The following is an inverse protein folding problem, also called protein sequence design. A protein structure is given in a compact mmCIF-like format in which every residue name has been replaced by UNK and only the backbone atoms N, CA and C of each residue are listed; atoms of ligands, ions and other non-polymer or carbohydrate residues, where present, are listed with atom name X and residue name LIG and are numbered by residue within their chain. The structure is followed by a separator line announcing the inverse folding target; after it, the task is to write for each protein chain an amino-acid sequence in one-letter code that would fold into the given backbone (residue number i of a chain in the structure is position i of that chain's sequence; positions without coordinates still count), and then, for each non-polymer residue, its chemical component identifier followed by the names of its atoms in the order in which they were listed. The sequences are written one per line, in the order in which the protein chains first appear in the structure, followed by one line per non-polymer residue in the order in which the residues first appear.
data_IF_927836402505
#
_entry.id   IF_927836402505
#
_cell.length_a   1.000
_cell.length_b   1.000
_cell.length_c   1.000
_cell.angle_alpha   90.00
_cell.angle_beta   90.00
_cell.angle_gamma   90.00
#
_symmetry.space_group_name_H-M   'P 1'
#
loop_
_entity.id
_entity.type
_entity.pdbx_description
1 polymer ?
#
# COMPACT_ATOMS: atom_id res chain seq x y z
N UNK A 1 24.09 -20.30 22.12
CA UNK A 1 23.09 -20.91 22.61
C UNK A 1 23.05 -21.12 23.64
N UNK A 2 22.34 -21.09 24.81
CA UNK A 2 22.08 -21.60 26.26
C UNK A 2 21.06 -22.58 26.12
N UNK A 3 19.86 -22.83 25.21
CA UNK A 3 19.04 -23.30 24.83
C UNK A 3 17.92 -22.90 26.24
N UNK A 4 17.27 -23.39 27.17
CA UNK A 4 16.50 -22.76 27.96
C UNK A 4 17.01 -21.64 28.92
N UNK A 5 18.38 -21.59 29.08
CA UNK A 5 18.97 -20.40 29.81
C UNK A 5 18.93 -19.00 29.10
N UNK A 6 18.84 -19.40 27.64
CA UNK A 6 18.84 -17.79 26.80
C UNK A 6 19.97 -17.84 25.60
N UNK A 7 20.75 -16.96 25.30
CA UNK A 7 21.56 -16.91 23.76
C UNK A 7 22.81 -15.25 25.30
N UNK A 8 23.98 -16.41 25.04
CA UNK A 8 25.48 -15.28 25.21
C UNK A 8 25.92 -15.35 23.93
N UNK A 9 26.04 -13.82 23.89
CA UNK A 9 27.04 -13.94 22.47
C UNK A 9 28.58 -12.78 23.46
N UNK A 10 29.76 -13.55 22.63
CA UNK A 10 30.99 -12.71 23.10
C UNK A 10 31.57 -12.34 21.95
N UNK A 11 31.83 -10.76 21.46
CA UNK A 11 32.59 -10.88 20.69
C UNK A 11 33.74 -10.09 20.66
N UNK A 12 34.98 -10.00 20.31
CA UNK A 12 35.85 -9.09 20.24
C UNK A 12 36.63 -8.92 18.70
N UNK A 13 36.68 -7.43 18.69
CA UNK A 13 37.01 -7.03 17.65
C UNK A 13 38.44 -6.41 17.55
N UNK A 14 39.50 -6.47 16.75
CA UNK A 14 40.31 -5.39 16.40
C UNK A 14 40.56 -4.59 15.47
N UNK A 15 41.07 -3.55 15.59
CA UNK A 15 40.97 -2.31 14.61
C UNK A 15 42.37 -2.04 14.12
N UNK A 16 42.96 -2.00 13.32
CA UNK A 16 44.08 -1.58 12.80
C UNK A 16 44.00 -1.19 11.34
N UNK A 17 44.62 0.74 11.96
CA UNK A 17 44.29 1.60 10.92
C UNK A 17 45.46 2.20 10.44
N UNK A 18 45.84 2.94 9.48
CA UNK A 18 46.35 3.78 9.22
C UNK A 18 46.22 4.95 8.46
N UNK A 19 46.00 6.01 9.41
CA UNK A 19 46.02 7.38 9.13
C UNK A 19 46.71 8.38 8.34
N UNK A 20 47.16 8.58 6.88
CA UNK A 20 47.90 9.17 5.52
C UNK A 20 48.10 11.18 5.98
N UNK A 21 46.86 10.95 6.83
CA UNK A 21 47.22 12.74 7.42
C UNK A 21 46.70 13.02 8.58
N UNK A 22 47.17 14.37 9.62
CA UNK A 22 46.78 14.93 11.02
C UNK A 22 45.43 14.81 10.39
N UNK A 23 44.40 14.17 11.29
CA UNK A 23 42.92 14.04 11.45
C UNK A 23 42.62 14.40 12.65
N UNK A 24 41.63 15.30 13.23
CA UNK A 24 41.14 14.82 14.71
C UNK A 24 41.25 13.81 15.39
N UNK A 25 41.44 12.76 14.57
CA UNK A 25 41.46 11.08 15.21
C UNK A 25 42.65 11.01 15.49
N UNK A 26 44.04 11.39 15.08
CA UNK A 26 45.24 11.42 15.10
C UNK A 26 45.87 11.05 13.91
N UNK A 27 47.11 10.76 13.90
CA UNK A 27 48.12 10.51 12.75
C UNK A 27 48.63 9.25 12.55
N UNK A 28 48.89 8.93 11.51
CA UNK A 28 49.60 6.89 11.39
C UNK A 28 48.74 6.34 12.60
N UNK A 29 49.72 4.89 12.42
CA UNK A 29 49.15 3.70 12.80
C UNK A 29 48.36 3.84 14.27
N UNK A 30 46.80 3.13 14.33
CA UNK A 30 46.33 3.44 15.00
C UNK A 30 45.95 1.84 15.49
N UNK A 31 45.94 1.70 16.39
CA UNK A 31 45.56 -0.21 16.81
C UNK A 31 44.72 -0.21 18.34
N UNK A 32 43.33 -1.02 18.25
CA UNK A 32 42.66 -0.69 19.22
C UNK A 32 41.86 -2.05 19.28
N UNK A 33 41.31 -2.31 20.30
CA UNK A 33 40.24 -3.86 20.54
C UNK A 33 39.29 -3.19 20.97
N UNK A 34 38.12 -4.01 20.49
CA UNK A 34 36.42 -3.80 21.34
C UNK A 34 36.35 -4.99 21.61
N UNK A 35 35.74 -5.22 23.23
CA UNK A 35 35.37 -6.44 23.41
C UNK A 35 33.74 -6.13 23.47
N UNK A 36 32.64 -7.23 23.50
CA UNK A 36 31.41 -7.31 23.94
C UNK A 36 30.98 -8.44 24.09
N UNK A 37 29.93 -8.51 25.94
CA UNK A 37 29.41 -9.83 25.55
C UNK A 37 27.74 -8.87 25.65
N UNK A 38 27.19 -10.45 25.17
CA UNK A 38 25.75 -9.71 25.49
C UNK A 38 25.07 -10.98 25.67
N UNK A 39 24.01 -10.89 26.42
CA UNK A 39 23.03 -12.09 27.06
C UNK A 39 21.30 -11.78 26.68
N UNK A 40 20.49 -12.20 25.56
CA UNK A 40 19.49 -12.39 25.83
C UNK A 40 18.35 -13.64 26.10
N UNK A 41 17.40 -13.42 26.85
CA UNK A 41 16.49 -14.37 26.89
C UNK A 41 14.94 -13.94 26.94
N UNK A 42 14.71 -15.20 26.15
CA UNK A 42 12.70 -15.17 26.15
C UNK A 42 12.43 -16.10 27.27
N UNK A 43 11.32 -15.53 27.72
CA UNK A 43 10.49 -16.53 28.58
C UNK A 43 9.20 -16.16 28.47
N UNK A 44 8.59 -17.36 27.12
CA UNK A 44 7.59 -17.87 26.45
C UNK A 44 6.30 -17.90 27.24
N UNK A 45 6.64 -18.87 28.54
CA UNK A 45 5.14 -19.09 29.16
C UNK A 45 4.66 -17.75 30.21
N UNK A 46 5.57 -16.30 29.84
CA UNK A 46 5.18 -15.18 31.15
C UNK A 46 5.05 -14.06 29.69
N UNK A 47 5.53 -14.48 28.35
CA UNK A 47 5.62 -13.36 27.13
C UNK A 47 6.39 -12.13 27.47
N UNK A 48 7.57 -12.34 28.09
CA UNK A 48 8.24 -11.76 28.76
C UNK A 48 10.10 -11.93 28.17
N UNK A 49 10.60 -11.00 27.71
CA UNK A 49 11.51 -10.69 27.24
C UNK A 49 12.91 -9.68 27.74
N UNK A 50 13.80 -10.42 28.16
CA UNK A 50 15.29 -9.70 29.02
C UNK A 50 16.06 -9.76 28.12
N UNK A 51 16.78 -8.66 27.58
CA UNK A 51 17.58 -8.59 26.57
C UNK A 51 19.24 -7.69 27.70
N UNK A 52 19.72 -8.16 28.12
CA UNK A 52 21.03 -7.91 28.48
C UNK A 52 21.74 -7.41 27.84
N UNK A 53 21.85 -6.54 26.28
CA UNK A 53 22.95 -6.44 25.36
C UNK A 53 23.65 -5.72 25.98
N UNK A 54 24.63 -6.46 26.70
CA UNK A 54 26.03 -6.08 27.01
C UNK A 54 26.80 -4.86 27.86
N UNK A 55 28.02 -5.46 28.18
CA UNK A 55 28.96 -4.70 28.38
C UNK A 55 29.59 -4.40 27.12
N UNK A 56 30.16 -3.42 26.68
CA UNK A 56 30.84 -3.17 25.62
C UNK A 56 31.79 -2.32 26.18
N UNK A 57 33.01 -3.14 26.09
CA UNK A 57 34.65 -1.97 26.40
C UNK A 57 35.60 -1.44 25.28
N UNK A 58 35.13 -0.60 24.80
CA UNK A 58 36.75 -0.30 23.94
C UNK A 58 37.59 0.37 24.10
N UNK A 59 38.72 0.29 23.98
CA UNK A 59 40.44 0.80 24.06
C UNK A 59 40.09 2.77 22.96
N UNK A 60 41.19 2.87 23.59
CA UNK A 60 41.27 4.57 23.26
C UNK A 60 41.14 4.46 21.65
N UNK A 61 41.76 3.93 21.16
CA UNK A 61 41.89 3.95 19.67
C UNK A 61 41.77 2.76 18.73
N UNK A 62 40.89 2.59 19.39
CA UNK A 62 39.79 1.16 18.51
C UNK A 62 39.00 2.57 17.78
N UNK A 63 38.93 2.13 16.43
CA UNK A 63 37.84 3.03 15.21
C UNK A 63 37.19 2.07 14.84
N UNK A 64 35.60 1.90 14.60
CA UNK A 64 35.26 1.55 13.28
C UNK A 64 35.19 2.11 12.18
N UNK A 65 34.70 1.07 11.26
CA UNK A 65 35.00 1.59 9.71
C UNK A 65 34.01 3.04 9.49
N UNK A 66 33.05 3.23 9.68
CA UNK A 66 32.52 4.73 9.75
C UNK A 66 32.92 5.29 10.36
N UNK A 67 33.83 5.25 11.64
CA UNK A 67 34.42 6.42 11.99
C UNK A 67 36.13 6.32 11.47
N UNK A 68 36.47 5.43 10.61
CA UNK A 68 37.73 5.59 9.97
C UNK A 68 37.63 6.39 8.17
N UNK A 69 35.85 5.77 7.82
CA UNK A 69 35.59 6.86 6.78
C UNK A 69 35.56 8.39 7.19
N UNK A 70 34.80 8.44 8.15
CA UNK A 70 34.97 9.94 8.36
C UNK A 70 35.88 10.60 8.59
N UNK A 71 37.09 10.10 9.65
CA UNK A 71 38.51 10.30 9.83
C UNK A 71 39.34 10.45 7.98
N UNK A 72 38.77 9.97 6.70
CA UNK A 72 39.59 9.93 5.79
C UNK A 72 38.96 10.84 5.09
N UNK A 73 37.81 11.24 5.07
CA UNK A 73 37.16 12.53 4.28
C UNK A 73 36.60 13.68 4.73
N UNK A 74 37.04 13.85 5.86
CA UNK A 74 36.51 15.00 6.95
C UNK A 74 37.69 15.75 8.07
N UNK A 75 37.93 16.84 8.20
CA UNK A 75 38.66 17.52 9.23
C UNK A 75 37.87 17.34 10.44
N UNK A 76 36.83 16.62 10.35
CA UNK A 76 35.64 16.59 11.75
C UNK A 76 36.43 15.81 12.86
N UNK A 77 36.12 17.30 13.48
CA UNK A 77 37.18 16.14 15.27
C UNK A 77 35.87 15.33 15.55
N UNK A 78 36.43 13.75 15.93
CA UNK A 78 35.96 13.14 16.64
C UNK A 78 35.33 13.25 17.63
N UNK A 79 33.88 13.23 17.82
CA UNK A 79 33.32 13.62 18.77
C UNK A 79 32.30 11.84 19.29
N UNK A 80 32.81 11.24 20.46
CA UNK A 80 31.86 10.53 21.56
C UNK A 80 33.32 9.69 20.97
N UNK A 81 34.23 9.15 21.89
CA UNK A 81 34.85 7.54 21.41
C UNK A 81 34.47 7.18 22.79
N UNK A 82 33.89 5.94 22.78
CA UNK A 82 33.02 5.25 23.41
C UNK A 82 33.98 4.39 24.36
N UNK A 83 34.04 4.48 25.31
CA UNK A 83 34.49 3.61 26.62
C UNK A 83 34.42 2.48 26.90
N UNK A 84 33.15 2.94 27.32
CA UNK A 84 32.27 1.74 28.00
C UNK A 84 30.82 1.75 27.42
N UNK A 85 29.97 0.73 27.50
CA UNK A 85 28.44 0.64 27.06
C UNK A 85 28.12 -0.03 28.28
N UNK A 86 26.67 -0.10 29.09
CA UNK A 86 26.08 -1.24 29.91
C UNK A 86 24.42 -0.80 29.24
N UNK A 87 23.39 -1.71 28.63
CA UNK A 87 22.61 -1.32 27.99
C UNK A 87 21.45 -2.53 28.87
N UNK A 88 20.71 -2.61 29.35
CA UNK A 88 19.44 -3.47 29.88
C UNK A 88 18.29 -2.95 28.94
N UNK A 89 18.09 -4.06 28.69
CA UNK A 89 16.19 -3.77 28.26
C UNK A 89 15.43 -4.86 28.73
N UNK A 90 14.33 -4.44 29.22
CA UNK A 90 13.47 -5.25 29.36
C UNK A 90 12.08 -5.31 29.12
N UNK A 91 10.85 -6.25 28.35
CA UNK A 91 9.82 -6.34 27.86
C UNK A 91 9.36 -7.22 28.26
N UNK A 92 8.09 -6.87 28.83
CA UNK A 92 7.04 -8.22 29.21
C UNK A 92 5.44 -7.42 28.56
N UNK A 93 5.09 -8.56 28.14
CA UNK A 93 3.63 -8.41 27.33
C UNK A 93 2.58 -9.35 28.66
N UNK A 94 1.39 -8.36 28.88
CA UNK A 94 0.60 -9.34 29.40
C UNK A 94 -0.61 -9.20 28.60
N UNK A 95 -0.57 -10.25 27.79
CA UNK A 95 -1.55 -10.31 26.58
C UNK A 95 -3.00 -10.44 26.67
N UNK A 96 -3.16 -10.81 28.11
CA UNK A 96 -4.69 -11.32 28.70
C UNK A 96 -5.43 -9.87 29.11
N UNK A 97 -4.47 -8.45 29.64
CA UNK A 97 -4.74 -7.59 30.26
C UNK A 97 -4.42 -6.72 29.04
N UNK A 98 -4.05 -7.30 27.90
CA UNK A 98 -3.71 -5.82 26.77
C UNK A 98 -3.01 -5.00 27.62
N UNK A 99 -1.68 -5.26 28.50
CA UNK A 99 -0.92 -4.60 29.01
C UNK A 99 0.62 -4.58 28.37
N UNK A 100 1.68 -3.93 28.26
CA UNK A 100 2.79 -3.63 27.87
C UNK A 100 3.72 -2.96 28.76
N UNK A 101 4.97 -3.61 29.18
CA UNK A 101 6.21 -2.40 29.79
C UNK A 101 6.98 -3.12 29.42
N UNK A 102 7.24 -1.60 28.82
CA UNK A 102 9.07 -1.42 28.28
C UNK A 102 10.00 -0.88 29.34
N UNK A 103 11.17 -1.16 29.83
CA UNK A 103 12.44 -0.55 30.38
C UNK A 103 13.54 -1.08 29.53
N UNK A 104 14.43 0.31 29.34
CA UNK A 104 15.48 0.53 28.88
C UNK A 104 16.33 0.92 29.49
N UNK A 105 17.65 0.73 30.11
CA UNK A 105 18.63 1.70 31.02
C UNK A 105 19.63 1.65 29.76
N UNK A 106 19.94 2.14 29.32
CA UNK A 106 22.21 2.39 28.84
C UNK A 106 22.97 3.68 29.79
N UNK A 107 23.80 3.01 29.98
CA UNK A 107 24.65 3.94 30.47
C UNK A 107 26.10 4.20 29.48
N UNK A 108 26.64 4.93 29.19
CA UNK A 108 27.95 5.22 27.88
C UNK A 108 29.02 6.12 28.47
N UNK A 109 29.74 5.61 28.95
CA UNK A 109 31.52 6.93 29.52
C UNK A 109 32.18 6.54 27.85
N UNK A 110 32.72 7.85 27.89
CA UNK A 110 33.23 8.55 26.74
C UNK A 110 35.39 8.50 27.48
N UNK A 111 36.10 7.84 26.28
CA UNK A 111 37.43 8.55 26.41
C UNK A 111 37.70 10.22 26.20
N UNK A 112 36.97 10.97 25.59
CA UNK A 112 37.20 12.53 24.98
C UNK A 112 35.37 13.35 25.65
N UNK A 113 34.63 12.94 26.42
CA UNK A 113 33.34 14.01 26.65
C UNK A 113 33.22 12.90 27.96
N UNK A 114 31.84 13.73 28.57
CA UNK A 114 31.37 13.47 29.62
C UNK A 114 30.23 12.07 29.90
N UNK A 115 30.36 11.66 30.66
CA UNK A 115 29.29 9.99 31.03
C UNK A 115 28.04 10.22 30.49
N UNK A 116 27.49 9.62 29.69
CA UNK A 116 25.79 9.56 29.54
C UNK A 116 24.74 8.63 29.90
N UNK A 117 24.04 8.83 30.81
CA UNK A 117 22.74 7.75 31.26
C UNK A 117 21.30 8.22 30.84
N UNK A 118 21.03 7.28 30.12
CA UNK A 118 19.80 7.02 30.19
C UNK A 118 18.51 5.98 30.77
N UNK A 119 17.47 6.84 31.05
CA UNK A 119 16.14 5.81 31.75
C UNK A 119 14.68 5.64 30.98
N UNK A 120 14.28 4.77 30.53
CA UNK A 120 13.26 4.77 29.73
C UNK A 120 12.64 4.12 30.10
N UNK A 121 11.19 3.97 30.72
CA UNK A 121 10.26 3.15 31.06
C UNK A 121 8.94 3.64 30.14
N UNK A 122 8.34 2.72 29.27
CA UNK A 122 7.21 3.09 29.28
C UNK A 122 6.30 1.80 29.41
N UNK A 123 4.94 2.62 29.97
CA UNK A 123 3.56 1.36 30.20
C UNK A 123 2.61 1.49 28.77
N UNK A 124 2.25 0.68 28.14
CA UNK A 124 1.53 0.76 27.30
C UNK A 124 -0.09 -0.29 27.43
N UNK A 125 -1.07 0.12 27.47
CA UNK A 125 -2.78 -0.49 27.72
C UNK A 125 -3.71 -0.28 26.44
N UNK A 126 -3.79 -1.30 25.75
CA UNK A 126 -5.23 -1.62 24.88
C UNK A 126 -6.07 -2.40 25.31
N UNK A 127 -7.32 -1.55 25.28
CA UNK A 127 -8.31 -2.03 25.65
C UNK A 127 -9.71 -1.82 24.69
N UNK A 128 -10.86 -1.95 24.87
CA UNK A 128 -12.15 -2.02 24.66
C UNK A 128 -13.07 -1.09 25.39
N UNK A 129 -13.48 -0.07 25.03
CA UNK A 129 -14.92 0.38 26.40
C UNK A 129 -16.16 0.87 25.12
N UNK A 130 -17.04 -0.24 25.83
CA UNK A 130 -18.49 0.28 24.93
C UNK A 130 -18.33 -0.40 23.76
N UNK A 131 -18.49 0.34 22.68
CA UNK A 131 -18.48 -0.48 21.18
C UNK A 131 -17.19 0.25 20.39
N UNK A 132 -16.62 1.00 21.05
CA UNK A 132 -15.32 1.30 20.86
C UNK A 132 -14.17 0.12 21.15
N UNK A 133 -13.47 -0.14 19.68
CA UNK A 133 -12.28 -1.07 19.74
C UNK A 133 -10.86 -0.44 20.04
N UNK A 134 -9.91 -0.99 20.30
CA UNK A 134 -8.72 -0.99 20.14
C UNK A 134 -8.19 0.36 20.32
N UNK A 135 -8.75 0.78 21.48
CA UNK A 135 -8.15 2.47 22.16
C UNK A 135 -6.54 1.78 22.87
N UNK A 136 -6.18 2.84 22.58
CA UNK A 136 -4.33 2.33 23.16
C UNK A 136 -4.57 3.91 24.26
N UNK A 137 -3.69 3.49 25.44
CA UNK A 137 -3.03 5.15 25.98
C UNK A 137 -1.41 4.20 26.48
N UNK A 138 -0.29 5.14 26.50
CA UNK A 138 1.20 5.02 26.75
C UNK A 138 1.50 5.88 27.34
N UNK A 139 2.01 5.75 28.36
CA UNK A 139 3.04 6.63 29.15
C UNK A 139 4.41 5.83 29.20
N UNK A 140 5.00 6.89 28.82
CA UNK A 140 7.14 6.75 28.79
C UNK A 140 7.27 7.53 29.86
N UNK A 141 7.88 7.59 30.86
CA UNK A 141 8.89 8.22 31.67
C UNK A 141 10.28 8.22 31.50
N UNK A 142 10.92 8.95 31.07
CA UNK A 142 12.54 9.21 30.56
C UNK A 142 13.30 10.20 31.30
N UNK A 143 14.75 9.97 31.69
CA UNK A 143 15.80 10.51 32.89
C UNK A 143 17.22 10.60 31.37
N UNK A 144 17.52 11.42 30.96
CA UNK A 144 18.34 11.37 30.39
C UNK A 144 19.59 12.33 31.24
N UNK A 145 21.00 12.00 31.48
CA UNK A 145 22.07 12.41 32.27
C UNK A 145 23.01 12.76 31.11
N UNK A 146 23.63 13.89 30.83
CA UNK A 146 24.69 14.16 30.62
C UNK A 146 25.36 15.54 31.27
N UNK A 147 26.97 15.27 31.59
CA UNK A 147 27.79 16.98 31.87
C UNK A 147 26.94 17.24 32.91
N UNK A 148 26.77 16.71 33.79
CA UNK A 148 25.80 17.18 35.13
C UNK A 148 24.58 18.05 34.99
N UNK A 149 23.81 18.10 33.29
CA UNK A 149 22.66 18.01 33.24
C UNK A 149 21.95 16.88 33.37
N UNK A 150 21.04 17.24 34.07
CA UNK A 150 19.86 16.01 33.85
C UNK A 150 18.41 16.97 32.94
N UNK A 151 18.19 16.01 32.06
CA UNK A 151 16.69 15.91 31.76
C UNK A 151 16.09 15.19 31.82
N UNK A 152 14.80 15.30 32.11
CA UNK A 152 13.64 13.94 32.71
C UNK A 152 12.34 14.59 32.22
N UNK A 153 11.51 13.79 31.53
CA UNK A 153 9.89 14.16 31.49
C UNK A 153 9.02 12.46 31.17
N UNK A 154 8.35 12.93 30.78
CA UNK A 154 7.07 12.43 30.65
C UNK A 154 6.11 12.06 29.38
N UNK A 155 6.23 11.50 28.73
CA UNK A 155 5.16 11.55 27.37
C UNK A 155 3.91 10.66 27.93
N UNK A 156 2.94 10.96 27.05
CA UNK A 156 1.25 10.88 27.49
C UNK A 156 0.64 10.86 25.82
N UNK A 157 0.39 9.30 25.57
CA UNK A 157 -0.29 9.27 24.10
C UNK A 157 -1.56 8.12 24.56
N UNK A 158 -2.88 8.96 23.71
CA UNK A 158 -3.89 8.18 23.76
C UNK A 158 -4.41 8.19 21.94
N UNK A 159 -4.92 7.18 22.02
CA UNK A 159 -5.74 6.75 20.33
C UNK A 159 -6.78 5.69 20.89
N UNK A 160 -7.63 6.92 20.17
CA UNK A 160 -9.15 6.74 19.95
C UNK A 160 -9.68 6.48 18.55
N UNK A 161 -9.85 5.08 18.16
CA UNK A 161 -10.90 4.72 17.11
C UNK A 161 -12.00 5.21 16.98
N UNK A 162 -12.32 5.94 16.11
CA UNK A 162 -13.99 6.47 16.92
C UNK A 162 -14.65 6.06 15.49
N UNK A 163 -14.01 5.86 14.60
CA UNK A 163 -15.03 5.26 13.32
C UNK A 163 -14.02 4.33 12.77
N UNK A 164 -14.31 3.29 11.78
CA UNK A 164 -13.44 2.62 10.64
C UNK A 164 -11.93 3.61 10.36
N UNK A 165 -13.07 4.92 9.26
CA UNK A 165 -12.24 5.67 8.91
C UNK A 165 -11.03 7.08 9.67
N UNK A 166 -11.35 7.14 11.13
CA UNK A 166 -11.12 8.45 11.93
C UNK A 166 -11.20 7.99 13.25
N UNK A 167 -9.98 8.59 13.64
CA UNK A 167 -9.03 8.44 15.20
C UNK A 167 -8.93 9.65 15.61
N UNK A 168 -9.19 9.46 16.87
CA UNK A 168 -9.27 11.26 18.20
C UNK A 168 -7.85 10.45 18.33
N UNK A 169 -6.91 11.33 18.69
CA UNK A 169 -5.33 11.11 19.52
C UNK A 169 -5.30 12.26 20.28
N UNK A 170 -4.49 12.25 21.90
CA UNK A 170 -4.34 12.97 22.70
C UNK A 170 -2.57 12.80 22.83
N UNK A 171 -1.75 13.92 22.35
CA UNK A 171 -0.58 13.59 23.12
C UNK A 171 -0.27 14.87 23.77
N UNK A 172 0.62 14.45 25.03
CA UNK A 172 1.09 15.13 25.80
C UNK A 172 2.51 15.22 26.38
N UNK A 173 3.52 16.21 26.52
CA UNK A 173 4.99 15.90 26.52
C UNK A 173 4.65 17.21 27.90
N UNK A 174 5.52 16.74 29.18
CA UNK A 174 5.90 17.39 30.68
C UNK A 174 7.52 17.52 30.81
N UNK A 175 7.60 18.14 30.83
CA UNK A 175 9.57 17.98 31.22
C UNK A 175 10.04 18.71 31.13
N UNK A 176 11.69 18.97 31.86
CA UNK A 176 12.53 19.80 32.38
C UNK A 176 12.34 21.24 30.97
N UNK A 177 12.32 20.65 29.96
CA UNK A 177 12.34 21.34 28.83
C UNK A 177 11.08 22.29 28.53
N UNK A 178 9.98 22.24 27.50
CA UNK A 178 8.70 22.54 27.33
C UNK A 178 7.37 21.99 27.53
N UNK A 179 6.53 21.84 28.01
CA UNK A 179 5.30 21.33 28.47
C UNK A 179 4.47 21.47 26.95
N UNK A 180 4.22 20.31 26.64
CA UNK A 180 2.78 20.37 25.59
C UNK A 180 1.73 19.72 25.19
N UNK A 181 0.59 20.11 25.00
CA UNK A 181 -0.55 18.80 25.46
C UNK A 181 -1.40 19.66 23.44
N UNK A 182 -1.81 18.14 23.01
CA UNK A 182 -2.51 18.69 21.56
C UNK A 182 -3.26 17.18 22.07
N UNK A 183 -4.77 17.19 21.10
CA UNK A 183 -5.64 16.82 20.65
C UNK A 183 -6.16 16.38 18.96
N UNK A 184 -5.77 15.74 18.72
CA UNK A 184 -5.84 15.02 17.20
C UNK A 184 -6.77 14.90 16.37
N UNK A 185 -7.31 15.07 15.52
CA UNK A 185 -8.12 14.37 14.64
C UNK A 185 -7.89 14.01 13.19
N UNK A 186 -7.63 12.76 13.15
CA UNK A 186 -7.70 12.19 11.86
C UNK A 186 -8.88 11.97 11.22
N UNK A 187 -8.98 11.55 9.65
CA UNK A 187 -10.05 11.04 9.51
C UNK A 187 -9.54 10.85 7.43
N UNK A 188 -9.80 9.61 7.38
CA UNK A 188 -9.52 9.36 5.88
C UNK A 188 -11.29 9.33 5.37
N UNK A 189 -10.99 9.89 4.30
CA UNK A 189 -12.50 10.52 3.47
C UNK A 189 -12.94 9.27 2.60
N UNK A 190 -11.79 8.78 1.75
CA UNK A 190 -11.43 8.05 0.66
C UNK A 190 -10.21 7.21 0.66
N UNK A 191 -10.15 5.87 -0.34
CA UNK A 191 -8.95 5.93 -0.22
C UNK A 191 -7.20 6.26 -0.93
N UNK A 192 -7.84 7.89 -1.68
CA UNK A 192 -6.92 8.49 -1.82
C UNK A 192 -6.80 9.91 -0.71
N UNK A 193 -7.53 9.75 -0.22
CA UNK A 193 -7.50 11.59 0.74
C UNK A 193 -8.21 11.56 2.23
N UNK A 194 -6.83 11.99 3.21
CA UNK A 194 -6.92 12.07 4.33
C UNK A 194 -6.60 13.71 4.80
N UNK A 195 -7.35 13.61 6.25
CA UNK A 195 -6.62 14.68 6.54
C UNK A 195 -6.77 14.48 8.61
N UNK A 196 -5.74 15.68 8.99
CA UNK A 196 -5.54 15.41 10.26
C UNK A 196 -5.65 17.43 10.58
N UNK A 197 -6.21 17.32 11.87
CA UNK A 197 -6.01 18.28 12.60
C UNK A 197 -6.01 18.16 13.76
N UNK A 198 -4.33 19.24 14.73
CA UNK A 198 -4.46 19.47 15.82
C UNK A 198 -4.53 20.45 16.43
N UNK A 199 -4.94 20.47 17.43
CA UNK A 199 -5.23 21.44 18.52
C UNK A 199 -4.84 21.21 19.48
N UNK A 200 -3.66 22.34 20.32
CA UNK A 200 -3.01 22.28 21.85
C UNK A 200 -2.85 23.45 22.45
N UNK A 201 -1.82 22.93 23.38
CA UNK A 201 -1.08 24.00 23.48
C UNK A 201 0.77 23.74 23.66
N UNK A 202 1.38 24.62 23.63
CA UNK A 202 3.05 24.16 23.54
C UNK A 202 3.63 25.56 24.40
N UNK A 203 4.56 25.38 25.66
CA UNK A 203 4.88 26.32 26.43
C UNK A 203 4.13 27.86 26.56
N UNK A 204 2.59 27.27 27.03
CA UNK A 204 1.66 27.71 27.27
C UNK A 204 0.89 29.01 26.04
N UNK A 205 1.22 28.44 24.97
CA UNK A 205 0.97 29.29 23.75
C UNK A 205 0.00 28.41 23.06
N UNK A 206 -0.99 28.60 22.00
CA UNK A 206 -2.60 27.85 21.56
C UNK A 206 -1.80 28.09 20.19
N UNK A 207 -1.93 26.64 20.03
CA UNK A 207 -1.42 25.90 18.78
C UNK A 207 -2.73 25.08 17.75
N UNK A 208 -2.56 25.51 16.82
CA UNK A 208 -3.59 24.82 15.43
C UNK A 208 -2.52 24.57 14.27
N UNK A 209 -3.18 22.98 14.25
CA UNK A 209 -1.55 22.44 13.05
C UNK A 209 -2.79 21.57 12.07
N UNK A 210 -2.71 21.82 10.70
CA UNK A 210 -3.91 21.21 9.69
C UNK A 210 -3.25 20.57 8.66
N UNK A 211 -3.62 19.26 8.26
CA UNK A 211 -2.54 18.81 7.34
C UNK A 211 -3.88 18.08 6.39
N UNK A 212 -3.83 17.99 4.71
CA UNK A 212 -4.71 17.37 4.11
C UNK A 212 -3.46 16.66 2.66
N UNK A 213 -4.10 15.79 2.40
CA UNK A 213 -3.08 14.34 1.60
C UNK A 213 -3.92 14.22 0.51
N UNK A 214 -4.01 14.29 -0.36
CA UNK A 214 -4.42 12.96 -1.60
C UNK A 214 -3.66 13.17 -2.95
N UNK A 215 -3.95 11.91 -2.86
CA UNK A 215 -3.19 10.91 -3.98
C UNK A 215 -3.29 10.76 -4.88
N UNK A 216 -3.71 12.27 -5.79
CA UNK A 216 -4.39 11.77 -7.21
C UNK A 216 -3.92 11.05 -7.87
N UNK A 217 -4.05 10.87 -9.20
CA UNK A 217 -3.67 10.05 -10.32
C UNK A 217 -2.10 10.59 -11.16
N UNK A 218 -2.51 12.03 -11.30
CA UNK A 218 -1.16 12.88 -11.89
C UNK A 218 -0.59 13.25 -10.86
N UNK A 219 -0.74 13.70 -9.95
CA UNK A 219 0.08 14.38 -8.46
C UNK A 219 -0.53 13.98 -7.49
N UNK A 220 0.10 14.09 -6.58
CA UNK A 220 0.14 13.98 -5.14
C UNK A 220 0.20 15.45 -4.36
N UNK A 221 -1.16 15.46 -4.18
CA UNK A 221 -1.47 17.16 -3.17
C UNK A 221 -1.50 17.05 -1.73
N UNK A 222 -0.63 17.89 -1.23
CA UNK A 222 -0.46 17.89 0.37
C UNK A 222 -0.43 19.38 0.45
N UNK A 223 -1.30 19.76 1.24
CA UNK A 223 -1.37 21.14 1.91
C UNK A 223 -1.40 21.05 3.60
N UNK A 224 -0.88 22.15 4.10
CA UNK A 224 -0.74 22.16 5.76
C UNK A 224 -0.56 23.43 5.80
N UNK A 225 -1.42 23.89 7.02
CA UNK A 225 -1.49 25.02 7.69
C UNK A 225 -1.49 25.20 9.43
N UNK A 226 -0.22 26.15 9.54
CA UNK A 226 0.24 25.87 11.25
C UNK A 226 -0.26 27.36 12.04
N UNK A 227 -0.74 27.21 13.11
CA UNK A 227 -0.84 28.81 13.64
C UNK A 227 -0.17 28.41 15.25
N UNK A 228 1.06 28.79 15.62
CA UNK A 228 1.16 29.28 17.02
C UNK A 228 1.31 30.32 17.17
N UNK A 229 0.77 30.70 18.47
CA UNK A 229 0.55 31.84 19.31
C UNK A 229 1.57 32.53 19.96
N UNK A 230 1.73 34.12 19.01
CA UNK A 230 2.98 34.51 19.31
C UNK A 230 3.77 34.11 18.75
N UNK A 231 4.31 33.47 17.86
CA UNK A 231 5.15 33.05 17.22
C UNK A 231 5.59 32.47 15.83
N UNK A 232 4.92 31.93 15.04
CA UNK A 232 4.53 31.89 13.62
C UNK A 232 3.28 31.48 13.21
N UNK A 233 2.73 31.94 11.74
CA UNK A 233 1.75 31.26 11.37
C UNK A 233 2.61 30.83 9.89
N UNK A 234 2.11 29.98 9.43
CA UNK A 234 2.55 29.02 8.07
C UNK A 234 1.04 28.49 7.62
N UNK A 235 1.22 29.03 6.16
CA UNK A 235 0.11 27.69 4.97
C UNK A 235 1.31 26.98 3.96
N UNK A 236 1.27 26.01 3.45
CA UNK A 236 1.74 25.57 2.78
C UNK A 236 1.19 24.63 1.37
N UNK A 237 1.54 24.65 0.17
CA UNK A 237 1.18 23.69 -0.61
C UNK A 237 2.32 22.80 -1.24
N UNK A 238 2.10 21.46 -1.49
CA UNK A 238 3.36 20.49 -1.80
C UNK A 238 2.60 20.05 -3.21
N UNK A 239 3.18 19.97 -4.54
CA UNK A 239 2.68 19.32 -5.06
C UNK A 239 3.55 18.46 -5.89
N UNK A 240 3.19 16.62 -5.95
CA UNK A 240 4.71 16.18 -5.89
C UNK A 240 4.04 14.79 -7.64
N UNK A 241 5.02 14.68 -7.93
CA UNK A 241 4.38 14.08 -9.04
C UNK A 241 5.81 14.08 -10.62
N UNK A 242 5.63 12.99 -11.35
CA UNK A 242 6.63 12.46 -12.43
C UNK A 242 5.89 11.92 -13.91
N UNK A 243 7.28 11.83 -14.32
CA UNK A 243 6.53 11.42 -16.08
C UNK A 243 7.21 10.37 -16.11
N UNK A 244 6.35 9.05 -16.71
CA UNK A 244 7.28 8.16 -17.55
C UNK A 244 7.28 8.02 -18.96
N UNK A 245 7.84 7.99 -20.04
CA UNK A 245 7.85 7.89 -21.09
C UNK A 245 8.52 6.71 -21.76
N UNK A 246 8.17 6.13 -22.61
CA UNK A 246 8.67 4.71 -23.39
C UNK A 246 8.46 4.96 -24.85
N UNK A 247 8.89 3.32 -25.81
CA UNK A 247 8.41 3.67 -26.60
C UNK A 247 7.08 2.91 -27.10
N UNK A 248 6.40 2.46 -25.79
CA UNK A 248 4.78 2.13 -25.83
C UNK A 248 4.21 3.17 -25.08
N UNK A 249 4.46 4.10 -24.90
CA UNK A 249 3.47 5.22 -24.64
C UNK A 249 3.90 5.96 -23.13
N UNK A 250 3.26 7.13 -22.62
CA UNK A 250 3.59 6.92 -21.18
C UNK A 250 2.77 8.00 -20.20
N UNK A 251 2.70 8.01 -19.19
CA UNK A 251 1.73 8.92 -18.32
C UNK A 251 2.49 9.72 -17.42
N UNK A 252 1.48 10.86 -16.48
CA UNK A 252 2.19 10.96 -15.39
C UNK A 252 1.73 10.63 -14.30
N UNK A 253 2.47 10.47 -13.52
CA UNK A 253 2.00 9.88 -12.09
C UNK A 253 2.36 10.58 -10.50
N UNK A 254 1.74 10.29 -9.53
CA UNK A 254 1.91 11.04 -8.37
C UNK A 254 3.37 10.90 -7.52
N UNK A 255 4.06 9.86 -8.17
CA UNK A 255 5.67 9.60 -7.44
C UNK A 255 6.80 10.62 -8.14
N UNK A 256 6.76 11.05 -7.21
CA UNK A 256 8.40 11.56 -7.76
C UNK A 256 9.71 10.64 -7.33
N UNK A 257 9.96 9.67 -7.07
CA UNK A 257 11.27 8.66 -6.92
C UNK A 257 11.82 8.82 -8.60
N UNK A 258 12.93 9.59 -8.68
CA UNK A 258 14.05 9.50 -9.52
C UNK A 258 14.85 7.89 -9.66
N UNK A 259 14.32 7.16 -11.16
CA UNK A 259 15.06 5.84 -10.52
C UNK A 259 14.24 4.64 -9.88
N UNK A 260 13.08 5.31 -9.39
CA UNK A 260 12.01 4.06 -8.85
C UNK A 260 11.55 3.39 -9.97
N UNK A 261 11.43 1.50 -9.15
CA UNK A 261 11.14 0.80 -10.29
C UNK A 261 9.79 1.19 -10.96
N UNK A 262 8.40 0.69 -11.86
CA UNK A 262 7.88 1.25 -12.75
C UNK A 262 7.07 0.29 -13.02
N UNK A 263 5.69 0.45 -13.65
CA UNK A 263 4.94 -0.59 -14.56
C UNK A 263 3.99 0.62 -15.14
N UNK A 264 4.44 0.67 -16.35
CA UNK A 264 3.59 0.84 -17.54
C UNK A 264 2.63 0.13 -17.43
N UNK A 265 1.47 0.87 -18.03
CA UNK A 265 -0.20 0.08 -17.63
C UNK A 265 -0.49 0.18 -19.31
N UNK A 266 -1.00 -0.30 -20.43
CA UNK A 266 -1.84 -0.30 -21.31
C UNK A 266 -3.49 -0.84 -21.09
N UNK A 267 -4.15 -0.10 -21.11
CA UNK A 267 -5.70 -0.45 -21.38
C UNK A 267 -6.16 -0.74 -22.77
N UNK A 268 -5.81 -0.81 -23.47
CA UNK A 268 -5.91 -0.74 -25.08
C UNK A 268 -6.57 0.75 -25.71
N UNK A 269 -5.80 1.30 -25.17
CA UNK A 269 -6.51 2.78 -25.72
C UNK A 269 -7.38 3.37 -24.96
N UNK A 270 -8.16 2.79 -24.28
CA UNK A 270 -9.62 3.14 -23.20
C UNK A 270 -8.94 3.78 -22.29
N UNK A 271 -9.80 5.41 -21.82
CA UNK A 271 -9.49 6.05 -21.08
C UNK A 271 -10.28 5.68 -19.32
N UNK A 272 -9.98 6.32 -18.30
CA UNK A 272 -10.64 6.57 -17.00
C UNK A 272 -10.46 4.90 -16.37
N UNK A 273 -9.87 3.80 -17.25
CA UNK A 273 -9.59 2.57 -16.45
C UNK A 273 -9.33 2.35 -15.22
N UNK A 274 -9.82 2.22 -13.55
CA UNK A 274 -9.41 2.29 -12.55
C UNK A 274 -7.80 0.68 -13.03
N UNK A 275 -6.82 1.27 -12.49
CA UNK A 275 -5.73 0.55 -12.21
C UNK A 275 -5.31 0.40 -10.63
N UNK A 276 -5.54 -0.86 -9.69
CA UNK A 276 -5.50 -1.12 -8.46
C UNK A 276 -4.04 -1.55 -8.25
N UNK A 277 -3.00 -1.18 -7.45
CA UNK A 277 -1.98 -2.26 -7.19
C UNK A 277 -1.91 -1.73 -5.56
N UNK A 278 -0.46 -1.33 -5.52
CA UNK A 278 -0.12 -0.93 -3.58
C UNK A 278 -0.82 0.46 -3.94
N UNK A 279 -1.35 1.05 -2.86
CA UNK A 279 -1.97 2.15 -2.41
C UNK A 279 -2.83 3.08 -3.27
N UNK A 280 -3.74 4.29 -3.33
CA UNK A 280 -4.63 4.58 -4.14
C UNK A 280 -4.81 4.33 -5.66
N UNK A 281 -5.91 3.79 -5.94
CA UNK A 281 -6.00 3.28 -7.28
C UNK A 281 -5.60 4.49 -8.38
N UNK A 282 -4.97 4.22 -9.86
CA UNK A 282 -4.60 4.91 -10.43
C UNK A 282 -5.47 4.62 -11.89
N UNK A 283 -5.93 5.94 -12.57
CA UNK A 283 -6.57 5.71 -13.85
C UNK A 283 -6.05 5.94 -14.92
N UNK A 284 -6.37 5.37 -16.09
CA UNK A 284 -5.65 5.41 -17.63
C UNK A 284 -5.96 6.56 -18.18
N UNK A 285 -4.92 7.28 -18.41
CA UNK A 285 -5.53 8.83 -19.81
C UNK A 285 -5.76 8.68 -20.74
N UNK A 286 -6.21 9.95 -21.73
CA UNK A 286 -6.94 9.58 -22.47
C UNK A 286 -6.00 8.43 -24.06
N UNK A 287 -5.03 8.30 -23.80
CA UNK A 287 -4.30 7.20 -24.75
C UNK A 287 -4.45 5.96 -23.91
N UNK A 288 -5.26 5.57 -22.88
CA UNK A 288 -5.14 4.60 -22.29
C UNK A 288 -3.90 3.93 -21.57
N UNK A 289 -3.24 5.22 -20.74
CA UNK A 289 -1.93 4.33 -19.80
C UNK A 289 -2.22 5.06 -19.09
N UNK A 290 -1.65 4.49 -17.91
CA UNK A 290 -1.36 4.46 -16.20
C UNK A 290 -0.03 3.63 -16.00
N UNK A 291 1.02 4.51 -15.11
CA UNK A 291 1.78 4.31 -14.26
C UNK A 291 1.29 4.13 -12.96
N UNK A 292 1.83 2.93 -12.20
CA UNK A 292 2.03 2.06 -11.18
C UNK A 292 3.31 2.46 -10.72
N UNK A 293 3.42 3.27 -10.03
CA UNK A 293 5.09 3.68 -9.04
C UNK A 293 4.77 2.92 -7.91
N UNK A 294 6.31 3.05 -7.36
CA UNK A 294 6.59 2.25 -6.04
C UNK A 294 6.38 0.46 -6.18
N UNK A 295 6.94 -0.17 -7.23
CA UNK A 295 6.43 -1.70 -7.09
C UNK A 295 7.99 -1.88 -6.64
N UNK A 296 7.77 -3.31 -5.77
CA UNK A 296 9.17 -3.71 -5.08
C UNK A 296 9.81 -4.59 -6.52
N UNK A 297 11.17 -4.00 -5.99
CA UNK A 297 11.97 -4.90 -6.69
C UNK A 297 12.09 -5.93 -6.65
N UNK A 298 12.23 -7.24 -7.66
CA UNK A 298 12.87 -8.45 -7.34
C UNK A 298 11.50 -9.40 -7.00
N UNK A 299 10.14 -8.50 -6.20
CA UNK A 299 9.59 -9.42 -6.22
C UNK A 299 8.16 -9.72 -7.37
N UNK A 300 7.55 -10.55 -6.86
CA UNK A 300 6.24 -10.48 -7.88
C UNK A 300 5.06 -9.67 -7.33
N UNK A 301 4.88 -8.39 -8.17
CA UNK A 301 3.58 -7.55 -8.14
C UNK A 301 2.50 -7.72 -9.10
N UNK A 302 1.73 -7.17 -8.54
CA UNK A 302 0.60 -7.46 -8.96
C UNK A 302 -0.02 -6.30 -9.42
N UNK A 303 -0.76 -6.22 -10.70
CA UNK A 303 -1.86 -4.71 -10.20
C UNK A 303 -3.08 -5.86 -11.42
N UNK A 304 -4.06 -5.10 -11.29
CA UNK A 304 -5.30 -5.53 -11.59
C UNK A 304 -7.14 -3.87 -11.59
N UNK A 305 -7.11 -4.65 -12.49
CA UNK A 305 -8.30 -3.31 -12.86
C UNK A 305 -9.74 -4.03 -11.96
N UNK A 306 -10.21 -2.81 -11.19
CA UNK A 306 -11.40 -3.24 -10.42
C UNK A 306 -12.41 -2.62 -11.37
N UNK A 307 -13.14 -4.04 -11.57
CA UNK A 307 -14.61 -4.46 -12.33
C UNK A 307 -15.72 -3.70 -11.76
N UNK A 308 -15.75 -3.28 -11.13
CA UNK A 308 -17.11 -2.49 -10.36
C UNK A 308 -16.94 -1.00 -10.54
N UNK A 309 -15.53 -0.96 -10.76
CA UNK A 309 -15.39 0.92 -10.91
C UNK A 309 -15.17 1.23 -12.73
N UNK A 310 -15.20 0.04 -13.73
CA UNK A 310 -14.88 0.09 -15.27
C UNK A 310 -15.77 1.23 -15.78
N UNK A 311 -15.77 2.19 -16.75
CA UNK A 311 -16.25 2.72 -17.70
C UNK A 311 -17.93 1.93 -18.00
N UNK A 312 -18.75 2.61 -18.30
CA UNK A 312 -19.51 1.31 -18.52
C UNK A 312 -19.71 1.16 -20.09
N UNK A 313 -18.91 1.93 -20.79
CA UNK A 313 -18.21 1.08 -22.60
C UNK A 313 -17.46 0.32 -22.12
N UNK A 314 -16.96 -0.19 -21.25
CA UNK A 314 -15.71 -0.38 -21.65
C UNK A 314 -16.35 -2.09 -20.41
N UNK A 315 -15.30 -3.25 -21.23
CA UNK A 315 -15.21 -4.48 -20.39
C UNK A 315 -13.94 -4.90 -20.34
N UNK A 316 -13.62 -5.76 -19.50
CA UNK A 316 -12.07 -6.27 -19.15
C UNK A 316 -11.96 -7.82 -19.14
N UNK A 317 -11.45 -8.36 -20.20
CA UNK A 317 -11.46 -9.67 -20.63
C UNK A 317 -10.23 -10.44 -19.95
N UNK A 318 -9.28 -9.46 -19.45
CA UNK A 318 -8.04 -9.76 -18.68
C UNK A 318 -8.04 -8.62 -17.49
N UNK A 319 -8.05 -8.82 -16.32
CA UNK A 319 -8.34 -7.90 -15.12
C UNK A 319 -7.26 -8.13 -14.37
N UNK A 320 -5.93 -8.74 -14.27
CA UNK A 320 -4.81 -9.00 -13.74
C UNK A 320 -3.70 -9.19 -14.76
N UNK A 321 -2.79 -8.17 -14.08
CA UNK A 321 -1.47 -8.63 -14.46
C UNK A 321 -0.18 -8.52 -13.72
N UNK A 322 0.68 -9.23 -13.92
CA UNK A 322 2.27 -9.67 -12.67
C UNK A 322 2.92 -9.05 -13.66
N UNK A 323 4.38 -8.21 -12.71
CA UNK A 323 5.46 -8.00 -13.19
C UNK A 323 6.50 -8.17 -11.98
N UNK A 324 7.79 -8.88 -12.45
CA UNK A 324 8.80 -8.86 -11.39
C UNK A 324 10.10 -8.38 -12.33
N UNK A 325 10.12 -7.22 -11.46
CA UNK A 325 11.49 -6.19 -11.84
C UNK A 325 12.35 -5.84 -11.50
N UNK A 326 13.45 -5.44 -12.02
CA UNK A 326 14.76 -5.19 -10.67
C UNK A 326 14.83 -3.73 -11.07
N UNK A 327 15.57 -3.48 -9.74
CA UNK A 327 15.52 -1.98 -9.00
C UNK A 327 15.81 -1.00 -10.26
N UNK A 328 15.25 0.23 -10.75
CA UNK A 328 14.89 1.47 -11.65
C UNK A 328 14.31 0.58 -13.07
N UNK A 329 13.96 -0.72 -12.97
CA UNK A 329 13.64 -0.74 -14.47
C UNK A 329 12.15 -0.18 -14.52
N UNK A 330 11.73 0.04 -15.82
CA UNK A 330 10.27 0.62 -15.96
C UNK A 330 9.59 -0.51 -17.02
N UNK A 331 8.68 -1.71 -16.36
CA UNK A 331 7.81 -2.44 -17.07
C UNK A 331 6.99 -2.58 -17.83
N UNK A 332 6.59 -3.02 -18.62
CA UNK A 332 5.14 -3.06 -19.46
C UNK A 332 4.06 -3.46 -19.36
N UNK A 333 2.94 -3.53 -19.03
CA UNK A 333 1.37 -4.54 -19.50
C UNK A 333 0.69 -4.00 -20.02
N UNK A 334 -0.05 -5.08 -20.76
CA UNK A 334 -0.74 -4.68 -21.69
C UNK A 334 -2.45 -5.04 -20.90
N UNK A 335 -3.74 -4.65 -20.53
CA UNK A 335 -4.99 -5.39 -20.30
C UNK A 335 -5.56 -5.58 -21.56
N UNK A 336 -6.13 -6.98 -21.06
CA UNK A 336 -7.06 -6.70 -22.56
C UNK A 336 -8.37 -6.27 -22.04
N UNK A 337 -8.55 -5.13 -22.58
CA UNK A 337 -10.16 -4.13 -22.50
C UNK A 337 -10.40 -4.22 -23.69
N UNK A 338 -11.93 -4.11 -23.99
CA UNK A 338 -12.91 -3.73 -24.91
C UNK A 338 -14.07 -3.10 -24.78
N UNK A 339 -13.68 -2.01 -25.59
CA UNK A 339 -14.65 -0.46 -25.30
C UNK A 339 -15.94 -0.50 -26.85
N UNK A 340 -16.90 -0.39 -26.18
CA UNK A 340 -18.42 -0.52 -26.82
C UNK A 340 -19.39 -0.88 -25.70
N UNK A 341 -20.42 -0.74 -26.34
CA UNK A 341 -21.88 -1.08 -25.29
C UNK A 341 -21.82 -2.45 -25.26
N UNK A 342 -22.85 -3.02 -24.34
CA UNK A 342 -23.21 -4.32 -23.76
C UNK A 342 -24.49 -4.93 -24.36
N UNK A 343 -24.60 -6.20 -25.19
CA UNK A 343 -26.24 -6.84 -25.01
C UNK A 343 -26.11 -7.94 -24.84
N UNK A 344 -27.47 -8.44 -24.60
CA UNK A 344 -27.74 -9.95 -25.01
C UNK A 344 -28.05 -10.33 -26.46
N UNK A 345 -28.26 -10.92 -26.90
CA UNK A 345 -28.05 -11.51 -28.29
C UNK A 345 -28.46 -12.92 -28.16
N UNK A 346 -29.21 -13.01 -29.54
CA UNK A 346 -29.11 -14.80 -29.88
C UNK A 346 -28.70 -14.94 -31.16
N UNK A 347 -28.22 -15.56 -31.68
CA UNK A 347 -27.92 -16.03 -32.66
C UNK A 347 -28.13 -17.45 -33.70
N UNK A 348 -28.71 -17.25 -34.46
CA UNK A 348 -29.51 -18.41 -35.44
C UNK A 348 -29.14 -18.24 -36.55
N UNK A 349 -28.71 -19.49 -36.97
CA UNK A 349 -28.07 -20.27 -38.71
C UNK A 349 -29.22 -20.05 -39.41
N UNK A 350 -29.01 -20.15 -40.69
CA UNK A 350 -30.31 -20.23 -41.44
C UNK A 350 -31.04 -21.35 -41.48
N UNK A 351 -30.62 -21.96 -41.18
CA UNK A 351 -31.36 -23.84 -40.96
C UNK A 351 -32.39 -23.23 -39.62
N UNK A 352 -32.29 -22.56 -38.87
CA UNK A 352 -33.20 -22.35 -37.87
C UNK A 352 -32.16 -22.59 -37.00
N UNK A 353 -31.27 -23.07 -36.87
CA UNK A 353 -30.73 -23.99 -35.01
C UNK A 353 -29.35 -22.60 -34.19
N UNK A 354 -28.94 -23.12 -33.71
CA UNK A 354 -28.09 -22.26 -32.80
C UNK A 354 -26.54 -22.91 -33.51
N UNK A 355 -25.18 -21.74 -33.03
CA UNK A 355 -23.97 -21.86 -33.21
C UNK A 355 -23.68 -23.29 -32.06
N UNK A 356 -22.87 -23.47 -32.06
CA UNK A 356 -22.86 -24.91 -30.56
C UNK A 356 -22.31 -23.93 -29.71
N UNK A 357 -22.52 -24.85 -28.71
CA UNK A 357 -21.70 -23.98 -27.08
C UNK A 357 -20.34 -23.88 -27.44
N UNK A 358 -20.20 -22.84 -26.65
CA UNK A 358 -18.53 -22.46 -26.72
C UNK A 358 -17.77 -21.48 -27.60
N UNK A 359 -19.10 -21.27 -29.12
CA UNK A 359 -18.77 -21.06 -30.34
C UNK A 359 -18.00 -19.10 -29.78
N UNK A 360 -17.38 -18.51 -30.46
CA UNK A 360 -16.38 -17.66 -30.25
C UNK A 360 -16.88 -16.37 -30.85
N UNK A 361 -17.68 -15.61 -30.78
CA UNK A 361 -17.62 -14.26 -31.14
C UNK A 361 -16.73 -13.59 -31.56
N UNK A 362 -16.25 -12.60 -32.27
CA UNK A 362 -14.79 -11.87 -32.53
C UNK A 362 -14.99 -11.14 -33.31
N UNK A 363 -15.09 -9.41 -32.66
CA UNK A 363 -15.02 -8.51 -33.41
C UNK A 363 -13.80 -8.30 -34.99
N UNK A 364 -13.97 -7.56 -36.04
CA UNK A 364 -12.88 -6.66 -36.39
C UNK A 364 -11.53 -7.11 -35.98
N UNK A 365 -10.96 -6.70 -35.21
CA UNK A 365 -9.81 -6.43 -34.13
C UNK A 365 -9.28 -8.14 -33.61
N UNK A 366 -10.22 -9.26 -34.05
CA UNK A 366 -10.28 -10.34 -33.54
C UNK A 366 -9.70 -10.64 -31.78
N UNK A 367 -11.02 -9.97 -31.77
CA UNK A 367 -10.82 -9.74 -29.88
C UNK A 367 -12.08 -10.51 -29.59
N UNK A 368 -12.38 -11.41 -28.61
CA UNK A 368 -13.63 -12.26 -28.25
C UNK A 368 -14.38 -11.33 -27.51
N UNK A 369 -15.50 -11.14 -28.29
CA UNK A 369 -16.14 -10.35 -27.42
C UNK A 369 -17.59 -10.95 -26.92
N UNK A 370 -17.76 -12.33 -27.36
CA UNK A 370 -18.99 -12.95 -26.17
C UNK A 370 -18.54 -14.69 -26.43
N UNK A 371 -19.51 -15.80 -25.96
CA UNK A 371 -19.27 -16.70 -26.26
C UNK A 371 -20.67 -17.43 -26.09
N UNK A 372 -20.89 -18.08 -27.02
CA UNK A 372 -23.10 -18.78 -27.18
C UNK A 372 -22.92 -19.15 -26.62
N UNK A 373 -24.12 -19.80 -25.48
CA UNK A 373 -24.57 -21.21 -25.01
C UNK A 373 -25.28 -21.96 -26.19
N UNK A 374 -26.11 -23.11 -25.13
CA UNK A 374 -26.69 -23.79 -25.82
C UNK A 374 -27.44 -23.62 -26.14
N UNK A 375 -28.53 -22.85 -26.34
CA UNK A 375 -29.56 -22.13 -26.77
C UNK A 375 -29.39 -20.77 -28.03
N UNK A 376 -28.26 -20.49 -28.04
CA UNK A 376 -27.75 -19.33 -28.69
C UNK A 376 -27.91 -17.91 -28.31
N UNK A 377 -28.07 -17.88 -27.31
CA UNK A 377 -27.80 -16.92 -25.95
C UNK A 377 -26.35 -16.42 -26.24
N UNK A 378 -25.94 -15.36 -26.18
CA UNK A 378 -24.65 -14.70 -25.87
C UNK A 378 -24.42 -13.18 -25.21
N UNK A 379 -24.15 -13.22 -24.20
CA UNK A 379 -23.50 -11.95 -23.88
C UNK A 379 -22.38 -11.22 -24.74
N UNK A 380 -22.78 -9.81 -25.72
CA UNK A 380 -21.81 -9.19 -26.43
C UNK A 380 -21.34 -8.08 -25.78
N UNK A 381 -20.05 -7.80 -25.51
CA UNK A 381 -19.41 -6.55 -24.76
C UNK A 381 -18.71 -5.92 -25.91
N UNK A 382 -18.51 -5.11 -25.69
CA UNK A 382 -17.39 -3.96 -26.58
C UNK A 382 -18.07 -3.95 -28.19
N UNK A 383 -19.93 -3.61 -28.50
CA UNK A 383 -19.98 -3.85 -29.45
C UNK A 383 -20.24 -1.97 -29.55
N UNK A 384 -20.27 -2.09 -31.52
CA UNK A 384 -20.55 -0.69 -32.21
C UNK A 384 -21.88 -1.10 -33.17
N UNK A 385 -22.28 0.19 -33.34
CA UNK A 385 -23.62 0.08 -34.26
C UNK A 385 -22.83 -0.07 -35.69
N UNK A 386 -23.61 -1.18 -36.23
CA UNK A 386 -23.25 -1.82 -37.72
C UNK A 386 -22.07 -2.02 -37.73
N UNK A 387 -21.51 -2.65 -37.13
CA UNK A 387 -20.39 -3.84 -36.33
C UNK A 387 -20.35 -4.96 -37.02
N UNK A 388 -19.23 -5.51 -37.78
CA UNK A 388 -19.26 -6.84 -37.92
C UNK A 388 -18.38 -7.89 -37.37
N UNK A 389 -19.21 -9.03 -36.99
CA UNK A 389 -18.45 -9.80 -36.23
C UNK A 389 -18.01 -11.32 -36.88
N UNK A 390 -17.38 -11.59 -36.07
CA UNK A 390 -17.34 -13.53 -36.75
C UNK A 390 -17.06 -14.45 -35.42
N UNK A 391 -18.34 -15.48 -36.27
CA UNK A 391 -18.59 -16.36 -35.21
C UNK A 391 -17.97 -17.94 -35.53
N UNK A 392 -16.35 -18.49 -34.46
CA UNK A 392 -15.94 -19.22 -34.80
C UNK A 392 -16.28 -20.83 -34.11
N UNK A 393 -16.32 -21.97 -34.48
CA UNK A 393 -16.47 -23.10 -33.74
C UNK A 393 -15.56 -23.64 -34.70
N UNK A 394 -14.96 -25.11 -34.06
CA UNK A 394 -14.08 -26.10 -34.39
C UNK A 394 -12.51 -24.97 -35.58
N UNK A 395 -12.12 -24.19 -34.57
CA UNK A 395 -10.76 -23.52 -34.83
C UNK A 395 -10.95 -22.78 -36.30
N UNK A 396 -11.99 -22.64 -36.56
CA UNK A 396 -12.21 -21.86 -38.23
C UNK A 396 -13.70 -20.48 -37.93
N UNK A 397 -13.58 -19.29 -38.69
CA UNK A 397 -14.92 -18.84 -39.12
C UNK A 397 -15.59 -19.07 -39.88
N UNK A 398 -16.82 -19.62 -38.88
CA UNK A 398 -18.03 -20.50 -39.73
C UNK A 398 -19.16 -19.46 -40.24
N UNK A 399 -19.68 -18.39 -39.73
CA UNK A 399 -20.61 -17.39 -40.02
C UNK A 399 -20.38 -15.54 -39.42
N UNK A 400 -21.28 -15.13 -39.83
CA UNK A 400 -20.94 -13.36 -39.99
C UNK A 400 -22.12 -13.41 -39.30
N UNK A 401 -22.23 -12.21 -38.62
CA UNK A 401 -23.40 -11.52 -37.39
C UNK A 401 -22.80 -9.72 -37.76
N UNK A 402 -24.13 -9.14 -38.01
CA UNK A 402 -24.31 -7.68 -38.25
C UNK A 402 -25.03 -7.39 -37.47
N UNK A 403 -24.19 -6.19 -36.66
CA UNK A 403 -25.35 -5.26 -35.75
C UNK A 403 -26.17 -4.52 -36.17
N UNK A 404 -27.15 -4.26 -35.87
CA UNK A 404 -28.17 -2.99 -36.70
C UNK A 404 -27.59 -1.82 -36.70
N UNK A 405 -27.61 -0.93 -37.19
CA UNK A 405 -27.64 0.78 -37.40
C UNK A 405 -29.10 1.71 -37.79
N UNK A 406 -28.94 2.20 -36.00
CA UNK A 406 -28.84 2.27 -34.68
C UNK A 406 -28.93 1.06 -34.12
N UNK A 407 -28.21 1.02 -32.92
CA UNK A 407 -28.30 -0.23 -31.95
C UNK A 407 -29.95 0.33 -31.41
N UNK A 408 -30.74 -0.54 -30.97
CA UNK A 408 -31.67 -0.54 -30.04
C UNK A 408 -31.76 0.29 -29.09
N UNK A 409 -32.11 0.92 -27.97
CA UNK A 409 -32.21 1.50 -27.19
C UNK A 409 -31.86 0.78 -26.03
N UNK A 410 -32.73 -0.72 -25.61
CA UNK A 410 -32.57 -1.93 -24.83
C UNK A 410 -32.33 -2.93 -25.45
N UNK A 411 -30.84 -2.78 -25.11
CA UNK A 411 -29.80 -3.83 -25.79
C UNK A 411 -29.94 -5.43 -24.70
N UNK A 412 -30.39 -5.53 -23.54
CA UNK A 412 -30.69 -6.31 -22.87
C UNK A 412 -32.17 -7.58 -23.10
N UNK A 413 -32.81 -6.57 -23.83
CA UNK A 413 -33.94 -7.26 -24.36
C UNK A 413 -33.87 -8.99 -25.26
N UNK A 414 -32.72 -9.04 -25.56
CA UNK A 414 -31.68 -9.80 -26.56
C UNK A 414 -32.33 -9.50 -28.03
N UNK A 415 -30.92 -9.37 -28.53
CA UNK A 415 -30.96 -8.81 -30.17
C UNK A 415 -31.03 -10.24 -31.33
N UNK A 416 -32.28 -10.72 -31.61
CA UNK A 416 -32.06 -11.46 -32.87
C UNK A 416 -31.22 -11.56 -34.11
N UNK A 417 -30.10 -12.12 -33.91
CA UNK A 417 -29.02 -11.80 -34.74
C UNK A 417 -28.86 -12.98 -35.63
N UNK A 418 -29.35 -13.13 -37.07
CA UNK A 418 -29.10 -13.85 -38.07
C UNK A 418 -27.16 -14.35 -38.28
N UNK A 419 -26.68 -15.95 -37.78
CA UNK A 419 -25.43 -15.62 -38.34
C UNK A 419 -25.16 -16.29 -39.93
N UNK A 420 -25.18 -15.54 -40.71
CA UNK A 420 -24.64 -16.06 -41.88
C UNK A 420 -23.37 -16.33 -42.49
N UNK A 421 -23.23 -17.49 -43.70
CA UNK A 421 -22.26 -17.85 -44.12
C UNK A 421 -21.57 -16.58 -44.58
N UNK A 422 -20.29 -16.52 -44.76
CA UNK A 422 -19.65 -15.66 -45.32
C UNK A 422 -19.67 -16.00 -46.86
N UNK A 423 -20.05 -15.28 -47.91
CA UNK A 423 -20.26 -15.52 -49.01
C UNK A 423 -21.48 -15.31 -50.34
N UNK A 424 -22.24 -15.28 -49.44
CA UNK A 424 -23.83 -15.48 -49.83
C UNK A 424 -24.78 -14.02 -49.71
N UNK A 425 -24.32 -13.10 -50.78
CA UNK A 425 -25.62 -12.08 -50.31
C UNK A 425 -26.92 -12.25 -50.40
N UNK A 426 -27.47 -12.26 -49.66
CA UNK A 426 -29.09 -12.43 -48.88
C UNK A 426 -29.74 -11.57 -50.26
N UNK A 427 -31.14 -11.50 -50.16
CA UNK A 427 -32.08 -11.10 -50.87
C UNK A 427 -32.62 -10.11 -49.68
N UNK A 428 -32.87 -8.81 -50.38
CA UNK A 428 -32.93 -7.50 -49.69
C UNK A 428 -34.46 -8.33 -49.03
N UNK A 429 -35.01 -8.90 -48.19
CA UNK A 429 -35.91 -8.74 -47.28
C UNK A 429 -36.23 -9.62 -46.13
N UNK A 430 -35.71 -8.76 -44.89
CA UNK A 430 -35.90 -9.04 -43.71
C UNK A 430 -35.84 -7.99 -42.47
N UNK A 431 -36.76 -6.79 -42.13
CA UNK A 431 -36.45 -5.98 -41.25
C UNK A 431 -36.48 -6.64 -39.97
N UNK A 432 -35.53 -6.12 -39.19
CA UNK A 432 -35.57 -7.27 -37.62
C UNK A 432 -36.57 -7.12 -36.56
N UNK A 433 -37.91 -8.50 -36.85
CA UNK A 433 -38.90 -8.26 -36.16
C UNK A 433 -38.75 -8.30 -34.87
N UNK A 434 -38.86 -7.29 -33.73
CA UNK A 434 -38.43 -7.53 -32.24
C UNK A 434 -39.69 -8.05 -32.24
N UNK A 435 -39.61 -9.75 -31.72
CA UNK A 435 -40.49 -10.65 -30.63
C UNK A 435 -40.11 -10.55 -29.20
N UNK A 436 -40.93 -9.91 -28.50
CA UNK A 436 -40.64 -10.31 -27.05
C UNK A 436 -40.41 -11.59 -26.86
N UNK A 437 -39.41 -12.06 -26.19
CA UNK A 437 -39.78 -13.22 -25.51
C UNK A 437 -40.70 -13.34 -23.99
N UNK A 438 -42.01 -13.24 -23.86
CA UNK A 438 -42.03 -13.76 -22.81
C UNK A 438 -42.16 -15.49 -22.40
N UNK A 439 -41.10 -14.99 -21.18
CA UNK A 439 -40.96 -16.15 -20.72
C UNK A 439 -42.45 -16.26 -19.60
N UNK A 440 -43.61 -17.22 -19.52
CA UNK A 440 -44.43 -17.24 -18.59
C UNK A 440 -43.89 -18.84 -17.67
N UNK A 441 -43.54 -18.21 -16.61
CA UNK A 441 -42.78 -19.31 -15.87
C UNK A 441 -43.64 -18.55 -14.43
N UNK A 442 -44.72 -18.95 -13.89
CA UNK A 442 -45.46 -19.10 -12.97
C UNK A 442 -45.04 -19.89 -12.16
N UNK A 443 -44.38 -20.54 -11.90
CA UNK A 443 -43.80 -21.79 -10.65
C UNK A 443 -43.90 -21.72 -9.39
N UNK A 444 -45.33 -21.74 -9.31
CA UNK A 444 -45.39 -21.37 -7.30
C UNK A 444 -44.28 -22.22 -6.93
N UNK A 445 -43.56 -21.50 -5.66
CA UNK A 445 -42.69 -22.01 -4.80
C UNK A 445 -43.75 -21.92 -3.69
N UNK A 446 -43.91 -23.04 -3.05
CA UNK A 446 -44.73 -23.53 -2.02
C UNK A 446 -43.62 -23.02 -0.58
N UNK A 447 -43.65 -22.40 0.53
CA UNK A 447 -42.64 -22.78 1.52
C UNK A 447 -42.24 -23.74 2.27
N UNK A 448 -41.35 -24.02 1.90
CA UNK A 448 -40.87 -25.61 3.18
C UNK A 448 -40.12 -24.85 4.39
N UNK A 449 -40.45 -25.61 5.28
CA UNK A 449 -40.28 -25.16 6.85
C UNK A 449 -38.45 -25.03 6.80
N UNK A 450 -38.21 -24.29 7.71
CA UNK A 450 -37.17 -23.88 8.34
C UNK A 450 -36.74 -25.16 9.43
N UNK A 451 -35.72 -25.37 9.31
CA UNK A 451 -34.96 -26.76 10.53
C UNK A 451 -34.31 -25.56 11.67
N UNK A 452 -34.81 -25.72 12.56
CA UNK A 452 -34.42 -26.01 13.84
C UNK A 452 -33.08 -25.60 14.32
N UNK A 453 -32.62 -24.86 15.29
CA UNK A 453 -31.05 -24.66 16.00
C UNK A 453 -30.97 -26.19 16.46
N UNK A 454 -29.47 -26.61 16.30
CA UNK A 454 -28.96 -26.59 17.22
C UNK A 454 -27.60 -26.15 17.82
N UNK A 455 -27.89 -25.99 19.51
CA UNK A 455 -27.18 -25.24 20.15
C UNK A 455 -25.88 -26.62 20.31
N UNK A 456 -24.82 -26.31 20.38
CA UNK A 456 -23.19 -27.20 20.80
C UNK A 456 -22.83 -26.54 21.62
N UNK A 457 -22.64 -26.55 23.15
CA UNK A 457 -21.96 -26.40 24.10
C UNK A 457 -20.89 -27.18 24.00
N UNK A 458 -19.24 -25.97 24.16
CA UNK A 458 -18.07 -26.76 24.39
C UNK A 458 -17.35 -25.47 23.98
#
# INVERSE_FOLDING_TARGET
DLAQFGALAFDVTHSHVNLDHDSAYGKGKLDGNSFRVSYAKDFDELNSRVTFAGYRFSEKNFMTMSEYLDASQSDMARTGNDKEMYTITYNQNFAAAGVSVYLNYSHRTYWDRPEQTNYNLMFSHYFNMGSIRNMSISVTGYRYEYDDNTDKGMYLSMSIPWSDSSTVTYNGSYGSGSDSSQVGYFNRIDDATHYQINVGTSEQHGSVDGYLSHDGTLAKVDLSANYHEGEYRSAGIALQGGATLTAHGGALHRTQNMGGTRLLIDADGIANVPVESNGAPVYTNMFGKAVVADINNYYRNQAYIDLNNLPEDAEATQSVVQATLTEGAIGYRKFKVISGQKAMAVLRLRDGSYPPFGAEVKNDEQQQVGIVDDEGNVYLAGINAGEHMMVFWEGSAQCEIVLPKPLPADLFRGLLLPCEQKGTTAPDSLAPEIKPVIQDQTRQVTPSEAPTSISATQ
#
